data_IF_704921508120
#
_entry.id   IF_704921508120
#
_cell.length_a   1.000
_cell.length_b   1.000
_cell.length_c   1.000
_cell.angle_alpha   90.00
_cell.angle_beta   90.00
_cell.angle_gamma   90.00
#
_symmetry.space_group_name_H-M   'P 1'
#
loop_
_entity.id
_entity.type
_entity.pdbx_description
1 polymer ?
#
# COMPACT_ATOMS: atom_id res chain seq x y z
N UNK A 1 15.23 7.59 38.96
CA UNK A 1 13.97 6.77 38.39
C UNK A 1 13.43 5.52 39.18
N UNK A 2 14.07 4.31 39.53
CA UNK A 2 13.43 3.25 40.27
C UNK A 2 12.72 4.05 41.21
N UNK A 3 12.66 5.10 41.70
CA UNK A 3 11.94 5.34 43.28
C UNK A 3 10.76 5.82 42.84
N UNK A 4 10.55 6.68 42.27
CA UNK A 4 9.42 7.53 41.48
C UNK A 4 8.17 6.54 40.69
N UNK A 5 8.61 5.56 40.29
CA UNK A 5 7.92 4.28 39.71
C UNK A 5 6.93 3.57 41.20
N UNK A 6 8.15 3.79 42.38
CA UNK A 6 7.17 2.89 43.68
C UNK A 6 6.47 3.10 44.47
N UNK A 7 6.48 4.49 44.21
CA UNK A 7 5.81 5.70 44.91
C UNK A 7 4.41 5.75 44.40
N UNK A 8 4.35 6.02 42.63
CA UNK A 8 2.82 5.99 42.22
C UNK A 8 2.62 4.68 42.09
N UNK A 9 3.01 3.75 42.29
CA UNK A 9 2.26 2.44 42.40
C UNK A 9 1.95 2.52 43.64
N UNK A 10 2.58 2.83 45.03
CA UNK A 10 2.03 2.78 46.08
C UNK A 10 0.91 3.37 46.22
N UNK A 11 0.70 5.18 45.67
CA UNK A 11 -0.21 5.73 45.55
C UNK A 11 -1.67 5.22 44.99
N UNK A 12 -1.31 4.62 43.77
CA UNK A 12 -2.37 3.88 42.82
C UNK A 12 -2.97 2.57 43.49
N UNK A 13 -2.43 1.86 44.17
CA UNK A 13 -3.14 0.52 45.03
C UNK A 13 -3.71 1.25 46.22
N UNK A 14 -3.36 2.66 47.17
CA UNK A 14 -4.33 2.83 48.10
C UNK A 14 -5.45 3.77 47.51
N UNK A 15 -5.51 4.49 46.51
CA UNK A 15 -6.22 4.74 45.77
C UNK A 15 -7.63 4.25 45.60
N UNK A 16 -7.60 3.22 45.16
CA UNK A 16 -8.27 1.56 44.75
C UNK A 16 -8.84 0.95 46.36
N UNK A 17 -7.92 0.82 47.13
CA UNK A 17 -8.24 0.51 48.64
C UNK A 17 -9.26 1.65 49.69
N UNK A 18 -9.26 2.77 49.24
CA UNK A 18 -9.31 4.13 49.73
C UNK A 18 -11.20 3.85 49.17
N UNK A 19 -11.43 3.78 47.93
CA UNK A 19 -12.42 4.06 47.35
C UNK A 19 -13.58 2.86 47.72
N UNK A 20 -12.79 1.26 47.72
CA UNK A 20 -13.41 0.06 49.01
C UNK A 20 -13.72 -0.13 49.69
N UNK A 21 -13.02 0.92 50.82
CA UNK A 21 -12.99 0.85 52.09
C UNK A 21 -14.56 2.03 52.28
N UNK A 22 -14.58 2.84 51.09
CA UNK A 22 -15.38 4.18 51.49
C UNK A 22 -17.05 3.21 51.06
N UNK A 23 -16.83 2.06 49.91
CA UNK A 23 -17.98 1.44 49.49
C UNK A 23 -18.54 0.65 50.91
N UNK A 24 -17.20 0.02 51.46
CA UNK A 24 -17.86 -0.74 52.54
C UNK A 24 -18.36 -0.51 53.84
N UNK A 25 -17.52 0.59 53.91
CA UNK A 25 -17.49 2.02 55.49
C UNK A 25 -19.09 2.24 55.21
N UNK A 26 -19.99 2.51 53.80
CA UNK A 26 -20.71 3.37 53.80
C UNK A 26 -22.03 1.68 54.12
N UNK A 27 -21.86 1.05 53.04
CA UNK A 27 -22.41 -0.10 53.63
C UNK A 27 -23.17 -0.54 54.53
N UNK A 28 -21.62 -0.70 55.51
CA UNK A 28 -22.14 -0.93 56.71
C UNK A 28 -22.87 -0.01 57.94
N UNK A 29 -22.45 1.39 57.65
CA UNK A 29 -24.04 2.70 58.28
C UNK A 29 -25.34 2.53 57.86
N UNK A 30 -25.27 2.33 56.36
CA UNK A 30 -26.64 1.70 56.18
C UNK A 30 -27.15 0.48 56.40
N UNK A 31 -26.25 -0.76 56.93
CA UNK A 31 -27.12 -1.71 57.10
C UNK A 31 -27.23 -1.76 58.93
N UNK A 32 -26.19 -0.95 59.88
CA UNK A 32 -26.22 -0.59 61.31
C UNK A 32 -26.65 0.36 61.77
N UNK A 33 -26.92 1.82 61.19
CA UNK A 33 -27.38 3.14 61.41
C UNK A 33 -28.57 2.68 61.28
N UNK A 34 -29.19 2.55 59.46
CA UNK A 34 -30.23 2.54 59.05
C UNK A 34 -31.39 1.62 58.66
N UNK A 35 -30.83 0.15 59.53
CA UNK A 35 -31.48 -0.57 59.48
C UNK A 35 -31.85 -1.36 57.95
N UNK A 36 -31.32 -1.02 56.87
CA UNK A 36 -31.93 -1.25 55.30
C UNK A 36 -30.74 -1.80 54.32
N UNK A 37 -31.04 -3.07 54.73
CA UNK A 37 -30.35 -4.60 54.11
C UNK A 37 -30.17 -4.50 52.64
N UNK A 38 -31.33 -3.78 52.10
CA UNK A 38 -31.23 -3.89 50.42
C UNK A 38 -30.33 -2.34 50.01
N UNK A 39 -30.50 -1.41 50.86
CA UNK A 39 -29.38 -0.05 50.39
C UNK A 39 -27.74 -0.68 50.61
N UNK A 40 -27.28 -1.51 51.61
CA UNK A 40 -26.53 -1.83 52.31
C UNK A 40 -25.70 -2.59 51.21
N UNK A 41 -26.57 -3.78 50.36
CA UNK A 41 -25.81 -4.48 49.75
C UNK A 41 -25.55 -4.30 48.01
N UNK A 42 -26.63 -3.10 48.16
CA UNK A 42 -26.36 -2.04 45.92
C UNK A 42 -25.36 -0.96 46.69
N UNK A 43 -24.90 -0.42 48.04
CA UNK A 43 -23.38 0.66 47.83
C UNK A 43 -22.60 -0.75 47.95
N UNK A 44 -22.29 -1.48 48.68
CA UNK A 44 -21.04 -2.02 48.80
C UNK A 44 -21.18 -3.01 46.92
N UNK A 45 -22.05 -3.46 46.33
CA UNK A 45 -22.32 -4.09 45.06
C UNK A 45 -21.51 -2.69 44.34
N UNK A 46 -21.87 -2.00 44.38
CA UNK A 46 -21.55 -0.42 43.29
C UNK A 46 -20.37 -0.02 44.35
N UNK A 47 -19.82 -0.45 45.35
CA UNK A 47 -18.18 0.07 45.46
C UNK A 47 -17.61 -1.21 45.09
N UNK A 48 -17.40 -1.85 45.50
CA UNK A 48 -17.17 -3.25 44.62
C UNK A 48 -16.52 -3.09 42.85
N UNK A 49 -17.86 -2.81 42.02
CA UNK A 49 -17.94 -2.06 40.84
C UNK A 49 -17.08 -0.91 40.38
N UNK A 50 -17.56 0.15 41.54
CA UNK A 50 -16.44 1.02 41.03
C UNK A 50 -14.75 0.83 41.24
N UNK A 51 -14.84 0.46 42.49
CA UNK A 51 -13.00 -0.10 42.62
C UNK A 51 -12.35 -1.19 41.04
N UNK A 52 -13.23 -1.90 40.43
CA UNK A 52 -12.97 -2.67 40.11
C UNK A 52 -12.69 -2.34 38.55
N UNK A 53 -13.80 -1.20 38.06
CA UNK A 53 -13.45 -0.21 37.24
C UNK A 53 -12.45 0.79 37.07
N UNK A 54 -12.37 1.35 38.12
CA UNK A 54 -11.06 2.48 38.54
C UNK A 54 -9.87 1.49 38.23
N UNK A 55 -9.98 0.67 39.08
CA UNK A 55 -8.36 -0.24 38.73
C UNK A 55 -8.23 -0.79 36.96
N UNK A 56 -9.19 -1.14 36.37
CA UNK A 56 -9.27 -1.67 34.84
C UNK A 56 -8.53 -0.36 33.96
N UNK A 57 -8.60 0.94 34.36
CA UNK A 57 -9.44 2.54 33.77
C UNK A 57 -7.33 2.31 33.39
N UNK A 58 -7.20 2.80 35.24
CA UNK A 58 -5.54 3.32 35.25
C UNK A 58 -4.98 1.93 34.84
N UNK A 59 -5.08 0.49 34.90
CA UNK A 59 -4.31 0.29 34.44
C UNK A 59 -3.90 -0.21 32.84
N UNK A 60 -4.97 0.01 31.83
CA UNK A 60 -4.94 0.50 30.47
C UNK A 60 -3.72 2.27 30.00
N UNK A 61 -4.54 3.27 31.33
CA UNK A 61 -3.82 3.78 30.65
C UNK A 61 -2.27 3.83 31.69
N UNK A 62 -2.09 2.93 32.20
CA UNK A 62 -0.64 2.87 33.01
C UNK A 62 0.31 2.64 31.86
N UNK A 63 -0.07 1.22 30.64
CA UNK A 63 0.15 0.57 29.43
C UNK A 63 0.25 1.60 28.42
N UNK A 64 -0.78 2.33 28.62
CA UNK A 64 -0.74 3.54 27.28
C UNK A 64 0.43 4.54 27.47
N UNK A 65 0.30 4.64 29.04
CA UNK A 65 1.68 5.95 29.09
C UNK A 65 3.06 5.34 28.94
N UNK A 66 3.09 3.77 28.85
CA UNK A 66 4.53 3.13 28.88
C UNK A 66 4.65 3.20 27.91
N UNK A 67 4.07 2.49 26.48
CA UNK A 67 4.24 2.41 24.98
C UNK A 67 4.68 3.68 24.55
N UNK A 68 3.48 5.03 24.75
CA UNK A 68 3.84 6.19 24.65
C UNK A 68 4.95 6.97 24.94
N UNK A 69 5.67 6.36 26.24
CA UNK A 69 6.94 7.12 26.06
C UNK A 69 8.30 6.27 25.83
N UNK A 70 8.32 5.00 25.24
CA UNK A 70 9.17 4.15 25.02
C UNK A 70 8.72 4.50 23.09
N UNK A 71 7.91 5.10 22.55
CA UNK A 71 7.68 5.62 21.39
C UNK A 71 8.45 6.76 21.25
N UNK A 72 8.12 7.73 21.97
CA UNK A 72 8.68 9.17 22.30
C UNK A 72 10.27 9.03 22.20
N UNK A 73 11.17 8.16 23.46
CA UNK A 73 12.13 7.87 23.63
C UNK A 73 12.58 7.18 22.28
N UNK A 74 11.96 6.29 21.33
CA UNK A 74 12.76 5.99 19.86
C UNK A 74 12.70 7.08 19.17
N UNK A 75 11.74 7.86 18.89
CA UNK A 75 11.58 9.57 18.01
C UNK A 75 12.38 10.30 18.47
N UNK A 76 13.02 10.46 19.49
CA UNK A 76 13.99 11.30 20.38
C UNK A 76 15.43 11.10 19.95
N UNK A 77 16.09 10.19 19.82
CA UNK A 77 17.03 9.31 19.50
C UNK A 77 17.46 10.09 18.22
N UNK A 78 16.83 10.12 17.15
CA UNK A 78 16.67 10.52 15.92
C UNK A 78 17.48 11.77 16.00
N UNK A 79 17.08 13.11 16.40
CA UNK A 79 17.38 14.07 16.37
C UNK A 79 18.92 14.39 17.03
N UNK A 80 18.82 13.73 18.26
CA UNK A 80 20.09 13.86 19.03
C UNK A 80 20.99 13.18 18.11
N UNK A 81 20.89 11.96 17.34
CA UNK A 81 21.90 11.60 16.67
C UNK A 81 22.07 11.90 15.40
N UNK A 82 21.40 13.20 15.01
CA UNK A 82 21.54 14.03 14.02
C UNK A 82 22.28 14.64 14.47
N UNK A 83 22.09 15.42 15.56
CA UNK A 83 22.98 16.77 16.11
C UNK A 83 24.51 15.93 16.21
N UNK A 84 24.71 14.57 16.36
CA UNK A 84 26.54 13.97 16.52
C UNK A 84 26.55 13.90 15.05
N UNK A 85 26.73 14.56 13.83
CA UNK A 85 27.25 14.09 12.57
C UNK A 85 27.77 15.35 13.02
N UNK A 86 28.92 15.23 12.80
CA UNK A 86 30.28 16.12 12.55
C UNK A 86 30.16 16.51 11.18
N UNK A 87 30.04 15.88 10.18
CA UNK A 87 30.78 15.84 8.74
C UNK A 87 29.68 16.57 7.91
N UNK A 88 29.19 17.34 7.20
CA UNK A 88 28.26 17.83 6.70
C UNK A 88 27.47 17.18 5.18
N UNK A 89 28.57 16.23 4.47
CA UNK A 89 28.09 15.68 3.65
C UNK A 89 27.21 14.41 4.36
N UNK A 90 27.47 13.38 5.32
CA UNK A 90 27.07 12.42 5.97
C UNK A 90 25.71 13.55 6.83
N UNK A 91 25.65 14.33 7.28
CA UNK A 91 25.07 15.51 7.53
C UNK A 91 23.63 15.63 6.61
N UNK A 92 23.72 15.89 5.54
CA UNK A 92 23.16 16.31 4.22
C UNK A 92 22.27 14.58 4.15
N UNK A 93 22.85 13.80 3.69
CA UNK A 93 22.65 12.25 3.66
C UNK A 93 21.90 11.83 5.03
N UNK A 94 22.06 12.17 5.77
CA UNK A 94 20.93 12.12 6.95
C UNK A 94 19.63 12.94 7.19
N UNK A 95 19.83 13.47 6.86
CA UNK A 95 18.72 14.60 6.61
C UNK A 95 17.66 13.94 5.34
N UNK A 96 18.11 13.28 3.89
CA UNK A 96 17.92 13.07 2.88
C UNK A 96 17.03 11.45 3.15
N UNK A 97 17.85 10.85 4.52
CA UNK A 97 17.12 9.49 4.95
C UNK A 97 15.65 10.07 5.51
N UNK A 98 15.87 10.62 6.53
CA UNK A 98 14.77 11.31 7.26
C UNK A 98 13.51 11.71 6.05
N UNK A 99 13.83 12.42 5.50
CA UNK A 99 12.75 12.80 4.41
C UNK A 99 12.25 11.93 3.55
N UNK A 100 13.18 10.55 2.78
CA UNK A 100 12.67 9.84 2.13
C UNK A 100 11.64 8.59 3.12
N UNK A 101 12.28 8.72 4.56
CA UNK A 101 11.59 7.87 5.57
C UNK A 101 9.71 8.50 5.77
N UNK A 102 9.73 9.84 6.03
CA UNK A 102 8.62 10.56 6.13
C UNK A 102 7.69 10.48 4.84
N UNK A 103 8.60 10.48 3.93
CA UNK A 103 7.64 10.07 2.77
C UNK A 103 6.94 8.84 2.51
N UNK A 104 7.53 7.80 2.73
CA UNK A 104 7.52 6.64 2.85
C UNK A 104 6.49 6.46 3.77
N UNK A 105 6.52 6.89 5.33
CA UNK A 105 5.58 6.55 6.44
C UNK A 105 4.24 7.18 5.53
N UNK A 106 4.23 8.54 4.73
CA UNK A 106 2.99 9.48 4.27
C UNK A 106 2.16 8.08 3.30
N UNK A 107 2.88 7.36 2.37
CA UNK A 107 2.63 6.61 1.48
C UNK A 107 1.99 5.32 2.08
N UNK A 108 2.46 4.58 2.97
CA UNK A 108 1.88 4.00 4.02
C UNK A 108 0.25 4.28 4.77
N UNK A 109 0.39 5.74 5.08
CA UNK A 109 -0.83 5.93 5.53
C UNK A 109 -1.80 6.10 4.26
N UNK A 110 -1.49 6.27 3.20
CA UNK A 110 -2.42 6.17 1.94
C UNK A 110 -2.53 5.54 1.93
N UNK A 111 -2.13 3.87 2.30
CA UNK A 111 -2.51 2.48 1.86
C UNK A 111 -1.61 2.08 0.53
N UNK A 112 -0.46 3.25 -0.04
CA UNK A 112 0.47 2.41 -0.52
C UNK A 112 1.85 1.89 0.12
N UNK A 113 2.25 0.45 -0.51
CA UNK A 113 3.70 0.47 -0.22
C UNK A 113 4.54 0.62 -1.27
N UNK A 114 5.83 1.81 -0.98
CA UNK A 114 6.24 1.97 -1.79
C UNK A 114 7.47 1.18 -2.62
N UNK A 115 8.10 1.08 -3.31
CA UNK A 115 8.81 0.08 -3.68
C UNK A 115 10.03 0.45 -4.52
N UNK A 116 11.04 -0.03 -4.45
CA UNK A 116 11.81 0.39 -5.19
C UNK A 116 11.84 -0.60 -6.85
N UNK A 117 12.94 0.22 -7.77
CA UNK A 117 12.74 -1.09 -9.59
C UNK A 117 12.84 -1.91 -9.16
N UNK A 118 13.65 -2.39 -8.28
CA UNK A 118 14.05 -3.85 -8.08
C UNK A 118 12.68 -4.62 -7.49
N UNK A 119 12.34 -4.14 -6.48
CA UNK A 119 11.23 -4.58 -5.60
C UNK A 119 9.74 -4.78 -6.34
N UNK A 120 9.94 -3.38 -7.38
CA UNK A 120 8.80 -3.44 -8.25
C UNK A 120 8.33 -4.48 -9.32
N UNK A 121 9.15 -4.99 -9.67
CA UNK A 121 9.19 -6.09 -10.36
C UNK A 121 8.98 -7.45 -9.40
N UNK A 122 9.82 -7.89 -8.62
CA UNK A 122 9.56 -8.80 -7.69
C UNK A 122 8.21 -8.68 -7.11
N UNK A 123 7.76 -7.59 -7.05
CA UNK A 123 6.11 -7.63 -6.38
C UNK A 123 5.05 -7.77 -7.69
N UNK A 124 5.34 -7.45 -8.71
CA UNK A 124 4.41 -8.01 -10.34
C UNK A 124 4.85 -9.24 -10.27
N UNK A 125 6.06 -10.22 -10.50
CA UNK A 125 6.15 -11.41 -10.58
C UNK A 125 5.59 -12.23 -9.32
N UNK A 126 5.36 -11.50 -7.93
CA UNK A 126 4.64 -12.31 -6.59
C UNK A 126 3.20 -12.25 -7.41
N UNK A 127 2.99 -11.12 -7.51
CA UNK A 127 1.45 -10.45 -8.15
C UNK A 127 0.74 -11.76 -8.84
N UNK A 128 1.78 -11.85 -9.75
CA UNK A 128 1.34 -12.77 -10.86
C UNK A 128 1.35 -14.79 -10.65
N UNK A 129 2.19 -15.08 -9.41
CA UNK A 129 2.03 -16.27 -9.42
C UNK A 129 1.39 -16.46 -8.36
N UNK A 130 0.29 -15.33 -7.93
CA UNK A 130 -0.69 -15.45 -7.15
C UNK A 130 -2.23 -15.55 -7.95
N UNK A 131 -2.25 -14.66 -8.81
CA UNK A 131 -2.88 -14.77 -9.85
C UNK A 131 -3.59 -15.65 -9.54
N UNK A 132 -5.05 -15.45 -9.71
CA UNK A 132 -6.31 -16.46 -10.23
C UNK A 132 -7.14 -16.84 -11.17
N UNK A 133 -7.47 -15.50 -11.98
CA UNK A 133 -8.13 -15.33 -12.95
C UNK A 133 -7.98 -14.39 -13.90
N UNK A 134 -7.31 -13.32 -13.30
CA UNK A 134 -6.95 -12.32 -14.52
C UNK A 134 -5.37 -11.54 -14.15
N UNK A 135 -5.19 -10.60 -14.98
CA UNK A 135 -4.30 -9.39 -14.90
C UNK A 135 -4.05 -8.77 -15.84
N UNK A 136 -4.63 -7.63 -15.76
CA UNK A 136 -4.59 -6.31 -16.84
C UNK A 136 -3.48 -5.54 -16.48
N UNK A 137 -2.64 -5.32 -17.64
CA UNK A 137 -2.18 -4.12 -17.46
C UNK A 137 -1.70 -3.19 -18.52
N UNK A 138 -1.37 -2.04 -18.24
CA UNK A 138 -1.19 -1.22 -18.87
C UNK A 138 0.65 -0.98 -19.01
N UNK A 139 1.43 -1.37 -19.67
CA UNK A 139 3.08 -1.04 -20.12
C UNK A 139 3.14 0.51 -21.36
N UNK A 140 3.80 1.26 -21.22
CA UNK A 140 4.75 1.67 -22.00
C UNK A 140 5.84 1.40 -23.02
N UNK A 141 5.45 1.21 -24.04
CA UNK A 141 6.08 -0.06 -24.78
C UNK A 141 7.10 0.75 -25.03
N UNK A 142 8.89 0.35 -24.95
CA UNK A 142 9.92 1.11 -24.84
C UNK A 142 10.94 -0.33 -25.77
N UNK A 143 11.31 0.66 -26.27
CA UNK A 143 12.99 -0.25 -27.06
C UNK A 143 13.72 -0.92 -25.56
N UNK A 144 14.17 -2.02 -25.97
CA UNK A 144 15.27 -2.84 -24.92
C UNK A 144 14.03 -2.96 -23.58
N UNK A 145 12.79 -3.50 -23.91
CA UNK A 145 11.83 -3.99 -23.15
C UNK A 145 11.68 -5.80 -23.07
N UNK A 146 12.40 -6.25 -23.87
CA UNK A 146 12.99 -7.42 -23.57
C UNK A 146 14.63 -7.94 -22.90
N UNK A 147 15.33 -7.19 -22.82
CA UNK A 147 16.90 -7.05 -22.50
C UNK A 147 17.18 -6.53 -20.72
N UNK A 148 16.18 -5.76 -20.19
CA UNK A 148 16.08 -5.87 -18.61
C UNK A 148 16.34 -7.07 -18.08
N UNK A 149 16.95 -7.41 -17.34
CA UNK A 149 17.18 -8.94 -16.49
C UNK A 149 15.68 -9.20 -15.63
N UNK A 150 15.50 -8.25 -14.51
CA UNK A 150 14.26 -7.75 -14.06
C UNK A 150 12.94 -8.46 -14.53
N UNK A 151 12.53 -7.39 -15.95
CA UNK A 151 11.53 -7.86 -16.61
C UNK A 151 11.55 -9.20 -17.18
N UNK A 152 12.38 -9.97 -17.66
CA UNK A 152 12.70 -11.29 -17.89
C UNK A 152 11.89 -12.30 -16.84
N UNK A 153 12.67 -11.93 -15.52
CA UNK A 153 11.73 -12.75 -14.53
C UNK A 153 9.86 -12.32 -14.14
N UNK A 154 9.97 -10.91 -14.15
CA UNK A 154 8.54 -10.58 -14.16
C UNK A 154 7.79 -11.31 -15.50
N UNK A 155 8.17 -11.29 -16.77
CA UNK A 155 7.06 -11.72 -17.46
C UNK A 155 7.31 -13.65 -18.09
N UNK A 156 8.26 -14.33 -17.13
CA UNK A 156 8.47 -15.22 -16.80
C UNK A 156 7.34 -15.79 -15.72
N UNK A 157 7.05 -15.05 -14.87
CA UNK A 157 5.95 -15.44 -13.91
C UNK A 157 4.64 -14.92 -14.18
N UNK A 158 4.48 -13.98 -16.01
CA UNK A 158 3.45 -14.08 -16.25
C UNK A 158 3.07 -15.18 -17.05
N UNK A 159 4.03 -15.86 -17.98
CA UNK A 159 4.01 -17.48 -18.62
C UNK A 159 3.04 -18.81 -17.87
N UNK A 160 4.10 -18.71 -16.40
CA UNK A 160 2.99 -19.65 -15.63
C UNK A 160 1.68 -19.50 -14.87
N UNK A 161 1.71 -18.00 -14.69
CA UNK A 161 0.17 -17.65 -14.29
C UNK A 161 -0.65 -17.96 -15.71
N UNK A 162 -0.49 -17.88 -16.78
CA UNK A 162 -1.13 -18.62 -18.16
C UNK A 162 -1.44 -20.17 -18.38
N UNK A 163 -0.14 -20.58 -17.91
CA UNK A 163 0.11 -22.41 -17.43
C UNK A 163 -1.50 -22.70 -17.07
N UNK A 164 -1.66 -21.89 -15.65
CA UNK A 164 -2.44 -22.22 -14.65
C UNK A 164 -4.10 -21.48 -15.14
N UNK A 165 -3.68 -20.78 -16.19
CA UNK A 165 -5.56 -20.62 -16.82
C UNK A 165 -5.80 -19.25 -16.51
N UNK A 166 -4.57 -18.06 -16.20
CA UNK A 166 -4.54 -17.15 -15.85
C UNK A 166 -5.00 -16.13 -17.37
N UNK A 167 -5.97 -15.12 -17.56
CA UNK A 167 -5.95 -14.46 -18.30
C UNK A 167 -5.30 -13.46 -18.53
N UNK A 168 -4.01 -12.92 -19.18
CA UNK A 168 -3.59 -11.80 -19.10
C UNK A 168 -4.03 -10.72 -20.30
N UNK A 169 -4.28 -9.86 -19.77
CA UNK A 169 -4.83 -8.94 -21.01
C UNK A 169 -3.58 -7.55 -20.62
N UNK A 170 -2.77 -6.95 -21.77
CA UNK A 170 -2.04 -6.26 -21.95
C UNK A 170 -2.01 -4.50 -22.95
N UNK A 171 -2.24 -3.50 -23.01
CA UNK A 171 -2.73 -2.63 -23.31
C UNK A 171 -1.49 -1.65 -23.56
N UNK A 172 -0.33 -1.48 -24.56
CA UNK A 172 0.97 -1.15 -24.70
C UNK A 172 0.84 0.36 -25.30
N UNK A 173 1.33 1.22 -24.73
CA UNK A 173 1.24 2.54 -25.30
C UNK A 173 2.39 2.72 -26.36
N UNK A 174 2.21 2.79 -27.26
CA UNK A 174 3.08 3.65 -28.65
C UNK A 174 3.08 4.53 -29.13
N UNK A 175 3.88 4.96 -29.92
CA UNK A 175 3.10 5.84 -31.33
C UNK A 175 3.17 5.28 -32.56
N UNK A 176 2.88 5.16 -33.71
CA UNK A 176 2.69 4.90 -34.98
C UNK A 176 3.72 4.71 -35.28
N UNK A 177 4.73 5.67 -35.20
CA UNK A 177 6.18 5.25 -35.49
C UNK A 177 6.88 4.57 -34.82
N UNK A 178 7.23 4.04 -33.72
CA UNK A 178 7.85 3.39 -32.60
C UNK A 178 6.97 2.13 -32.77
N UNK A 179 5.70 2.08 -33.71
CA UNK A 179 5.02 0.17 -34.04
C UNK A 179 5.94 0.08 -34.80
N UNK A 180 6.28 0.39 -35.62
CA UNK A 180 6.87 -0.32 -37.03
C UNK A 180 8.47 -0.33 -36.68
N UNK A 181 9.27 -0.55 -35.33
CA UNK A 181 10.49 -0.38 -35.10
C UNK A 181 10.51 -1.77 -35.06
N UNK A 182 11.88 -2.92 -35.71
CA UNK A 182 12.05 -4.45 -35.24
C UNK A 182 11.99 -4.75 -33.93
N UNK A 183 12.26 -4.21 -32.56
CA UNK A 183 12.43 -4.53 -31.84
C UNK A 183 10.38 -4.38 -30.98
N UNK A 184 10.06 -3.27 -31.12
CA UNK A 184 8.56 -2.95 -30.99
C UNK A 184 7.66 -4.64 -31.59
N UNK A 185 8.18 -4.65 -32.63
CA UNK A 185 7.27 -5.61 -33.37
C UNK A 185 7.90 -7.12 -32.47
N UNK A 186 8.86 -7.26 -32.17
CA UNK A 186 9.03 -8.20 -31.67
C UNK A 186 8.65 -8.85 -30.53
N UNK A 187 8.60 -7.69 -29.93
CA UNK A 187 8.05 -7.89 -28.21
C UNK A 187 6.90 -7.94 -28.33
N UNK A 188 5.80 -7.73 -29.40
CA UNK A 188 4.24 -7.51 -29.54
C UNK A 188 4.41 -9.29 -30.18
N UNK A 189 4.81 -9.63 -30.58
CA UNK A 189 4.47 -10.92 -31.46
C UNK A 189 5.02 -11.70 -30.27
N UNK A 190 6.25 -11.58 -29.71
CA UNK A 190 6.60 -12.86 -28.84
C UNK A 190 5.46 -12.90 -27.45
N UNK A 191 4.85 -11.96 -27.16
CA UNK A 191 3.83 -11.68 -26.09
C UNK A 191 2.15 -12.05 -26.59
N UNK A 192 1.80 -11.96 -28.08
CA UNK A 192 0.93 -12.55 -28.64
C UNK A 192 1.00 -13.98 -28.95
N UNK A 193 1.95 -14.51 -29.30
CA UNK A 193 2.49 -15.59 -29.40
C UNK A 193 2.24 -17.00 -28.22
N UNK A 194 2.71 -16.06 -27.09
CA UNK A 194 2.58 -16.70 -25.94
C UNK A 194 1.07 -16.62 -25.60
N UNK A 195 0.35 -15.98 -25.99
CA UNK A 195 -1.10 -16.08 -25.61
C UNK A 195 -1.74 -14.90 -24.36
N UNK A 196 -0.76 -13.78 -24.47
CA UNK A 196 -1.45 -12.66 -23.65
C UNK A 196 -2.61 -12.32 -24.79
N UNK A 197 -3.45 -11.44 -24.27
CA UNK A 197 -4.23 -10.45 -25.12
C UNK A 197 -3.47 -9.55 -25.60
N UNK A 198 -2.89 -8.87 -26.39
CA UNK A 198 -2.46 -7.73 -26.45
C UNK A 198 -3.13 -7.10 -27.34
N UNK A 199 -2.84 -5.52 -26.88
CA UNK A 199 -4.14 -4.18 -27.03
C UNK A 199 -2.69 -3.47 -27.61
N UNK A 200 -3.02 -2.04 -28.09
CA UNK A 200 -1.91 -1.00 -28.43
C UNK A 200 -2.82 0.51 -28.41
N UNK A 201 -2.74 1.06 -27.80
CA UNK A 201 -3.19 2.25 -27.67
C UNK A 201 -2.23 3.78 -28.04
N UNK A 202 -2.63 4.56 -28.68
CA UNK A 202 -1.36 5.69 -29.37
C UNK A 202 -1.36 6.68 -28.55
N UNK A 203 -0.62 7.40 -28.09
CA UNK A 203 -0.04 8.45 -27.51
C UNK A 203 -1.31 9.83 -27.60
N UNK A 204 -0.98 9.68 -28.72
CA UNK A 204 -1.85 11.35 -29.18
C UNK A 204 -3.71 10.79 -29.89
N UNK A 205 -4.28 9.32 -29.59
CA UNK A 205 -4.88 9.06 -29.25
C UNK A 205 -6.09 9.28 -27.84
N UNK A 206 -4.92 9.06 -26.99
CA UNK A 206 -6.12 9.13 -25.90
C UNK A 206 -6.22 10.23 -24.81
N UNK A 207 -7.54 9.56 -24.32
CA UNK A 207 -8.72 11.10 -23.49
C UNK A 207 -7.97 11.94 -23.06
N UNK A 208 -8.11 13.31 -24.05
CA UNK A 208 -7.47 14.49 -22.94
C UNK A 208 -7.74 14.42 -21.55
N UNK A 209 -9.22 13.21 -21.05
CA UNK A 209 -9.14 13.67 -19.58
C UNK A 209 -8.14 12.47 -18.56
N UNK A 210 -6.90 12.29 -19.70
CA UNK A 210 -5.74 11.23 -18.54
C UNK A 210 -4.93 12.81 -19.01
N UNK A 211 -4.92 13.34 -17.56
CA UNK A 211 -3.56 14.43 -16.76
C UNK A 211 -2.48 13.35 -16.78
N UNK A 212 -1.63 13.84 -17.65
CA UNK A 212 -0.15 13.55 -17.32
C UNK A 212 0.59 14.38 -16.57
N UNK A 213 0.25 15.65 -16.81
CA UNK A 213 1.05 16.68 -15.60
C UNK A 213 0.31 17.09 -14.51
N UNK A 214 -0.46 16.26 -14.23
CA UNK A 214 -0.92 16.00 -12.22
C UNK A 214 0.09 15.20 -11.75
N UNK A 215 -0.03 15.76 -10.61
CA UNK A 215 0.64 14.76 -9.37
C UNK A 215 0.24 13.74 -8.83
N UNK A 216 0.62 12.69 -9.17
CA UNK A 216 1.06 11.44 -7.34
C UNK A 216 -0.44 10.11 -8.15
N UNK A 217 -1.21 10.44 -8.86
CA UNK A 217 -2.41 9.22 -8.87
C UNK A 217 -2.03 9.10 -10.65
N UNK A 218 -2.15 9.41 -11.54
CA UNK A 218 -1.69 9.29 -13.27
C UNK A 218 -0.86 9.34 -13.98
N UNK A 219 0.69 9.93 -13.00
CA UNK A 219 1.39 10.44 -13.89
C UNK A 219 2.43 9.18 -14.32
N UNK A 220 1.70 7.82 -14.29
CA UNK A 220 2.78 7.01 -15.14
C UNK A 220 1.65 5.86 -15.82
N UNK A 221 1.02 5.70 -16.93
CA UNK A 221 0.74 4.81 -17.37
C UNK A 221 1.37 3.52 -17.46
N UNK A 222 1.36 2.95 -16.52
CA UNK A 222 2.59 2.18 -16.01
C UNK A 222 2.15 1.34 -15.01
N UNK A 223 0.97 0.36 -15.16
CA UNK A 223 0.41 -0.31 -14.03
C UNK A 223 0.11 -1.41 -14.41
N UNK A 224 -0.34 -2.35 -13.06
CA UNK A 224 -0.98 -3.86 -13.21
C UNK A 224 -1.80 -3.78 -12.26
N UNK A 225 -3.01 -4.43 -12.45
CA UNK A 225 -4.00 -4.84 -11.77
C UNK A 225 -4.25 -6.48 -11.83
N UNK A 226 -4.45 -7.04 -10.43
CA UNK A 226 -4.09 -8.65 -10.03
C UNK A 226 -5.49 -8.98 -9.40
N UNK A 227 -6.38 -9.91 -10.19
CA UNK A 227 -7.95 -10.44 -9.67
C UNK A 227 -8.33 -9.70 -9.12
N UNK A 228 -8.42 -7.98 -9.10
CA UNK A 228 -9.00 -6.87 -8.66
C UNK A 228 -8.96 -6.97 -7.00
N UNK A 229 -7.39 -7.42 -6.54
CA UNK A 229 -7.18 -7.51 -5.15
C UNK A 229 -5.95 -6.50 -4.83
N UNK A 230 -4.95 -6.26 -6.07
CA UNK A 230 -3.82 -5.42 -6.15
C UNK A 230 -3.51 -4.61 -7.44
N UNK A 231 -2.79 -3.57 -7.20
CA UNK A 231 -2.57 -2.84 -7.83
C UNK A 231 -0.95 -2.37 -7.96
N UNK A 232 0.00 -3.07 -9.18
CA UNK A 232 1.67 -2.37 -8.98
C UNK A 232 1.33 -1.19 -10.13
N UNK A 233 1.96 0.07 -9.55
CA UNK A 233 2.34 1.04 -10.36
C UNK A 233 3.09 1.87 -10.40
N UNK A 234 3.92 2.23 -11.43
CA UNK A 234 5.52 3.01 -11.57
C UNK A 234 4.97 4.55 -11.83
N UNK A 235 5.83 5.27 -11.09
CA UNK A 235 5.77 6.70 -11.58
C UNK A 235 7.15 7.16 -11.63
N UNK A 236 7.32 8.15 -12.26
CA UNK A 236 8.64 8.89 -12.70
C UNK A 236 8.80 10.50 -12.06
N UNK A 237 9.46 10.50 -11.32
CA UNK A 237 9.68 11.63 -10.19
C UNK A 237 11.40 12.10 -9.95
N UNK A 238 11.73 13.20 -10.89
CA UNK A 238 13.05 13.81 -10.86
C UNK A 238 13.80 12.75 -11.61
N UNK A 239 13.65 12.43 -12.63
CA UNK A 239 14.39 11.26 -13.39
C UNK A 239 14.68 10.00 -12.76
N UNK A 240 13.91 9.90 -11.82
CA UNK A 240 13.74 8.56 -10.93
C UNK A 240 12.57 7.80 -11.17
N UNK A 241 12.79 6.45 -11.04
CA UNK A 241 11.57 5.71 -11.14
C UNK A 241 11.44 5.23 -9.70
N UNK A 242 9.66 5.34 -9.24
CA UNK A 242 9.28 4.78 -8.20
C UNK A 242 8.01 3.45 -8.52
N UNK A 243 8.03 3.07 -7.96
CA UNK A 243 6.93 1.65 -7.52
C UNK A 243 6.45 1.84 -6.42
N UNK A 244 4.95 1.25 -6.58
CA UNK A 244 4.53 1.29 -5.28
C UNK A 244 3.43 -0.01 -5.68
N UNK A 245 2.69 -0.39 -4.43
CA UNK A 245 1.86 -1.42 -4.45
C UNK A 245 0.68 -1.00 -3.67
N UNK A 246 -0.72 -0.96 -4.01
CA UNK A 246 -2.03 -0.95 -3.41
C UNK A 246 -2.61 -1.84 -2.97
N UNK A 247 -3.66 -2.63 -2.14
CA UNK A 247 -4.72 -3.20 -2.00
C UNK A 247 -6.05 -2.56 -1.40
N UNK A 248 -6.20 -0.95 -1.74
CA UNK A 248 -7.41 -0.63 -1.06
C UNK A 248 -8.13 -0.78 -2.43
N UNK A 249 -9.33 -1.29 -1.86
CA UNK A 249 -10.55 -1.31 -3.08
C UNK A 249 -10.67 -0.14 -3.88
N UNK A 250 -10.72 1.24 -3.01
CA UNK A 250 -11.25 2.43 -3.49
C UNK A 250 -10.06 2.93 -4.77
N UNK A 251 -8.75 2.61 -4.50
CA UNK A 251 -7.43 2.90 -5.69
C UNK A 251 -7.51 1.75 -6.28
N UNK A 252 -8.17 0.05 -6.19
CA UNK A 252 -8.16 -0.46 -7.19
C UNK A 252 -9.03 -0.18 -8.14
N UNK A 253 -10.64 0.35 -7.63
CA UNK A 253 -11.33 0.56 -8.68
C UNK A 253 -11.05 1.81 -9.44
N UNK A 254 -10.02 2.81 -9.22
CA UNK A 254 -9.94 4.15 -10.04
C UNK A 254 -8.54 3.18 -11.10
N UNK A 255 -7.97 2.45 -10.90
CA UNK A 255 -6.93 1.88 -11.88
C UNK A 255 -7.90 1.29 -12.98
N UNK A 256 -8.62 0.06 -12.70
CA UNK A 256 -10.00 -0.55 -13.54
C UNK A 256 -10.41 0.44 -14.18
N UNK A 257 -11.09 1.53 -13.66
CA UNK A 257 -11.61 2.45 -14.66
C UNK A 257 -10.68 3.03 -15.52
N UNK A 258 -9.29 3.81 -15.16
CA UNK A 258 -8.58 4.04 -16.17
C UNK A 258 -8.36 2.87 -17.16
N UNK A 259 -8.28 1.63 -16.73
CA UNK A 259 -8.12 0.41 -18.08
C UNK A 259 -9.09 0.22 -18.84
N UNK A 260 -10.16 0.11 -18.31
CA UNK A 260 -11.60 0.07 -19.34
C UNK A 260 -11.54 1.25 -20.76
N UNK A 261 -11.22 2.43 -19.61
CA UNK A 261 -11.34 3.46 -20.63
C UNK A 261 -10.48 3.85 -21.61
N UNK A 262 -8.74 3.06 -21.34
CA UNK A 262 -7.89 2.72 -22.35
C UNK A 262 -8.23 1.63 -23.28
N UNK A 263 -8.92 0.90 -22.76
CA UNK A 263 -8.98 -0.73 -23.41
C UNK A 263 -10.26 -0.18 -24.64
N UNK A 264 -11.19 0.65 -24.03
CA UNK A 264 -12.49 1.31 -25.66
C UNK A 264 -11.46 1.63 -26.52
N UNK A 265 -10.42 2.52 -26.39
CA UNK A 265 -9.62 3.12 -27.40
C UNK A 265 -8.36 2.28 -28.15
N UNK A 266 -7.97 1.39 -26.70
CA UNK A 266 -6.90 0.79 -27.97
C UNK A 266 -7.62 -0.15 -28.52
N UNK A 267 -7.02 -0.57 -29.86
CA UNK A 267 -6.81 -1.39 -30.90
C UNK A 267 -6.15 -2.68 -30.72
N UNK A 268 -7.26 -3.31 -31.42
CA UNK A 268 -6.68 -5.09 -31.13
C UNK A 268 -5.74 -5.32 -32.23
N UNK A 269 -4.87 -6.07 -32.10
CA UNK A 269 -3.96 -6.40 -32.89
C UNK A 269 -4.01 -8.17 -33.66
N UNK A 270 -3.65 -7.84 -34.54
CA UNK A 270 -3.40 -9.46 -35.05
C UNK A 270 -1.95 -9.69 -35.82
N UNK A 271 -1.89 -10.82 -36.43
CA UNK A 271 -0.41 -11.33 -36.83
C UNK A 271 -0.49 -11.24 -38.25
N UNK A 272 -0.26 -10.91 -39.27
CA UNK A 272 -0.06 -11.14 -40.25
C UNK A 272 1.11 -10.94 -41.08
N UNK A 273 1.64 -12.29 -42.25
CA UNK A 273 2.89 -12.49 -42.60
C UNK A 273 4.20 -11.75 -41.75
N UNK A 274 4.07 -13.14 -40.35
CA UNK A 274 5.04 -12.37 -39.21
C UNK A 274 5.12 -11.08 -38.44
N UNK A 275 4.17 -10.29 -38.99
CA UNK A 275 4.01 -8.45 -38.07
C UNK A 275 2.90 -8.22 -37.47
N UNK A 276 3.09 -7.62 -36.58
CA UNK A 276 1.99 -7.43 -36.19
C UNK A 276 1.16 -6.08 -36.95
N UNK A 277 -0.25 -6.10 -37.36
CA UNK A 277 -0.76 -4.91 -37.65
C UNK A 277 -2.26 -5.31 -36.60
N UNK A 278 -3.00 -3.64 -37.14
CA UNK A 278 -3.94 -3.70 -36.61
C UNK A 278 -5.38 -4.45 -36.79
N UNK A 279 -5.85 -5.33 -36.05
CA UNK A 279 -7.40 -5.54 -36.66
C UNK A 279 -8.15 -4.86 -37.65
N UNK A 280 -8.10 -3.42 -37.18
CA UNK A 280 -8.97 -2.33 -38.20
C UNK A 280 -8.48 -2.38 -39.93
N UNK A 281 -7.28 -2.72 -39.66
CA UNK A 281 -6.10 -2.33 -41.21
C UNK A 281 -5.71 -4.04 -41.57
N UNK A 282 -6.24 -5.00 -41.55
CA UNK A 282 -6.26 -6.00 -41.50
C UNK A 282 -7.64 -6.36 -42.61
N UNK A 283 -8.94 -6.05 -41.96
CA UNK A 283 -9.75 -5.52 -41.97
C UNK A 283 -10.20 -5.07 -43.50
N UNK A 284 -9.38 -3.82 -43.59
CA UNK A 284 -9.53 -2.87 -45.04
C UNK A 284 -8.86 -3.40 -46.00
N UNK A 285 -7.91 -4.15 -45.60
CA UNK A 285 -6.88 -4.88 -46.86
C UNK A 285 -7.52 -5.80 -47.28
N UNK A 286 -8.55 -7.12 -47.08
CA UNK A 286 -8.96 -7.75 -46.80
C UNK A 286 -10.62 -7.05 -48.13
N UNK A 287 -10.95 -6.33 -47.64
CA UNK A 287 -11.90 -5.97 -48.57
C UNK A 287 -11.72 -4.96 -49.59
#
# INVERSE_FOLDING_TARGET
MKNIRDVNKKIHDMAVFIEFLAGSGLAIFFHMVLHNEQAAYVIFGMGILLSLVTYLVREDVGKMKSELAAQYQQVHSIPFALAQIADPECQLKAQDLIAGTLKSISQLQQGYIPLDEMDFYLEGARQSDHAVSQVRAIDPLTSGWLSRGALVNFYQSNLRAMERGVLITRIFITSRDELSEPEVQKVLQTQHRDGVEVRIAFRNELPSTIDFSGSDVYGSLDFAVYDDRAVTSVFAQNGKYYGRKTGQQAEIAKYLHLYERLEHSAHQVCVEEDRIVLASEALALAS
#
